data_IF_310950508171
#
_entry.id   IF_310950508171
#
_cell.length_a   1.000
_cell.length_b   1.000
_cell.length_c   1.000
_cell.angle_alpha   90.00
_cell.angle_beta   90.00
_cell.angle_gamma   90.00
#
_symmetry.space_group_name_H-M   'P 1'
#
loop_
_entity.id
_entity.type
_entity.pdbx_description
1 polymer ?
#
# COMPACT_ATOMS: atom_id res chain seq x y z
N UNK A 1 0.73 -17.85 -0.54
CA UNK A 1 1.64 -16.45 -0.56
C UNK A 1 2.89 -17.22 -1.41
N UNK A 2 3.57 -17.61 -0.18
CA UNK A 2 5.30 -18.02 -0.36
C UNK A 2 5.37 -18.68 -1.40
N UNK A 3 4.79 -20.00 -2.45
CA UNK A 3 4.83 -20.63 -3.19
C UNK A 3 4.85 -19.89 -4.45
N UNK A 4 3.37 -18.76 -4.66
CA UNK A 4 3.48 -18.09 -5.68
C UNK A 4 4.37 -17.15 -5.91
N UNK A 5 4.79 -16.19 -4.82
CA UNK A 5 5.79 -15.62 -4.50
C UNK A 5 7.03 -16.33 -5.09
N UNK A 6 7.63 -17.04 -5.01
CA UNK A 6 8.84 -18.26 -5.33
C UNK A 6 8.13 -18.65 -6.74
N UNK A 7 7.14 -18.66 -7.37
CA UNK A 7 7.23 -19.29 -9.00
C UNK A 7 7.04 -18.21 -9.98
N UNK A 8 6.55 -16.79 -9.26
CA UNK A 8 6.53 -15.53 -10.18
C UNK A 8 8.28 -15.26 -9.83
N UNK A 9 9.14 -15.10 -9.30
CA UNK A 9 10.26 -14.78 -9.34
C UNK A 9 11.11 -15.57 -9.74
N UNK A 10 10.84 -17.08 -10.13
CA UNK A 10 11.57 -17.92 -10.82
C UNK A 10 11.35 -18.12 -11.71
N UNK A 11 10.03 -17.80 -12.70
CA UNK A 11 10.13 -17.57 -14.00
C UNK A 11 10.60 -16.49 -14.19
N UNK A 12 10.71 -15.05 -13.99
CA UNK A 12 11.00 -13.63 -13.69
C UNK A 12 12.65 -14.28 -14.10
N UNK A 13 13.38 -14.79 -13.45
CA UNK A 13 14.87 -14.97 -13.40
C UNK A 13 15.91 -16.08 -13.92
N UNK A 14 14.47 -16.52 -15.15
CA UNK A 14 14.62 -17.77 -15.90
C UNK A 14 15.84 -18.96 -14.79
N UNK A 15 14.83 -19.28 -13.67
CA UNK A 15 15.50 -20.12 -13.19
C UNK A 15 14.67 -21.59 -13.57
N UNK A 16 15.90 -22.40 -14.52
CA UNK A 16 15.40 -23.73 -15.06
C UNK A 16 15.10 -24.66 -14.10
N UNK A 17 16.10 -25.38 -13.23
CA UNK A 17 16.27 -26.00 -12.66
C UNK A 17 15.79 -26.26 -11.28
N UNK A 18 14.48 -25.79 -10.37
CA UNK A 18 13.86 -25.68 -9.55
C UNK A 18 14.00 -26.55 -8.46
N UNK A 19 14.39 -27.81 -8.72
CA UNK A 19 15.01 -29.04 -7.89
C UNK A 19 16.04 -28.53 -6.96
N UNK A 20 16.73 -28.10 -7.99
CA UNK A 20 18.42 -28.12 -7.58
C UNK A 20 18.48 -26.63 -6.57
N UNK A 21 17.50 -25.82 -7.41
CA UNK A 21 17.73 -24.14 -6.25
C UNK A 21 16.92 -24.64 -5.01
N UNK A 22 15.60 -24.99 -5.07
CA UNK A 22 14.61 -25.03 -4.05
C UNK A 22 14.78 -26.26 -2.73
N UNK A 23 15.92 -27.30 -3.18
CA UNK A 23 16.17 -28.20 -2.51
C UNK A 23 17.71 -28.43 -2.27
N UNK A 24 18.18 -28.73 -3.56
CA UNK A 24 19.82 -28.68 -3.13
C UNK A 24 20.89 -27.46 -2.61
N UNK A 25 20.36 -26.09 -3.11
CA UNK A 25 20.97 -25.13 -2.33
C UNK A 25 20.01 -23.77 -1.78
N UNK A 26 19.35 -24.85 -1.38
CA UNK A 26 17.90 -24.39 -0.09
C UNK A 26 18.72 -23.20 0.26
N UNK A 27 19.89 -23.08 1.19
CA UNK A 27 20.53 -22.18 2.30
C UNK A 27 20.82 -20.99 0.82
N UNK A 28 21.16 -20.98 -0.24
CA UNK A 28 21.59 -20.10 -0.97
C UNK A 28 20.38 -19.38 -1.54
N UNK A 29 19.16 -20.07 -1.74
CA UNK A 29 17.92 -19.55 -2.32
C UNK A 29 17.07 -18.95 -1.38
N UNK A 30 17.47 -19.29 0.53
CA UNK A 30 16.67 -18.82 1.32
C UNK A 30 17.74 -17.12 1.56
N UNK A 31 18.63 -16.86 1.26
CA UNK A 31 19.67 -16.08 1.46
C UNK A 31 19.12 -14.68 -0.03
N UNK A 32 18.70 -15.34 -1.31
CA UNK A 32 17.90 -14.25 -2.21
C UNK A 32 17.11 -13.35 -1.90
N UNK A 33 16.88 -12.31 -2.26
CA UNK A 33 15.83 -11.24 -1.94
C UNK A 33 14.48 -11.70 -2.93
N UNK A 34 13.95 -12.98 -2.83
CA UNK A 34 13.00 -13.43 -3.91
C UNK A 34 11.58 -12.61 -3.39
N UNK A 35 11.50 -12.03 -2.57
CA UNK A 35 9.81 -11.49 -2.07
C UNK A 35 10.01 -9.89 -1.90
N UNK A 36 9.33 -8.99 -2.08
CA UNK A 36 8.90 -8.02 -1.32
C UNK A 36 7.85 -8.22 -0.23
N UNK A 37 8.37 -7.05 0.93
CA UNK A 37 7.28 -6.67 1.99
C UNK A 37 6.76 -5.30 1.53
N UNK A 38 5.49 -5.66 1.23
CA UNK A 38 4.49 -4.13 0.76
C UNK A 38 3.71 -3.86 1.97
N UNK A 39 3.79 -2.62 2.12
CA UNK A 39 2.82 -1.85 3.20
C UNK A 39 2.11 -0.48 2.35
N UNK A 40 0.61 -0.35 2.98
CA UNK A 40 0.57 1.07 3.12
C UNK A 40 -0.45 1.06 3.77
N UNK A 41 -0.57 2.44 4.13
CA UNK A 41 -0.98 3.20 5.34
C UNK A 41 -2.16 4.42 4.49
N UNK A 42 -3.30 4.90 5.18
CA UNK A 42 -4.28 5.86 5.19
C UNK A 42 -3.88 6.82 5.68
N UNK A 43 -3.33 8.34 5.48
CA UNK A 43 -2.60 8.96 6.25
C UNK A 43 -3.95 10.44 5.91
N UNK A 44 -3.94 10.92 7.45
CA UNK A 44 -4.48 11.95 7.94
C UNK A 44 -6.71 11.21 8.20
N UNK A 45 -6.99 9.95 8.05
CA UNK A 45 -8.02 9.72 8.21
C UNK A 45 -8.90 9.78 9.54
N UNK A 46 -8.03 10.59 10.61
CA UNK A 46 -8.68 11.54 11.50
C UNK A 46 -9.72 12.33 11.09
N UNK A 47 -8.45 13.16 10.34
CA UNK A 47 -9.17 14.52 10.12
C UNK A 47 -10.01 14.53 9.04
N UNK A 48 -9.90 12.89 8.26
CA UNK A 48 -11.27 12.82 7.31
C UNK A 48 -12.39 12.25 8.05
N UNK A 49 -12.23 11.18 9.34
CA UNK A 49 -13.52 10.81 9.75
C UNK A 49 -14.11 12.25 10.70
N UNK A 50 -13.00 12.81 11.54
CA UNK A 50 -13.74 13.79 12.24
C UNK A 50 -14.39 15.12 11.83
N UNK A 51 -14.13 15.57 10.48
CA UNK A 51 -14.74 16.54 9.59
C UNK A 51 -16.16 16.13 9.48
N UNK A 52 -16.96 16.33 10.68
CA UNK A 52 -18.60 16.14 10.93
C UNK A 52 -18.90 17.45 11.78
N UNK A 53 -20.41 17.60 11.35
CA UNK A 53 -21.05 18.64 11.72
C UNK A 53 -21.83 17.73 12.80
N UNK A 54 -22.21 18.31 14.20
CA UNK A 54 -23.34 17.74 15.70
C UNK A 54 -24.15 17.06 15.12
N UNK A 55 -25.10 17.26 14.06
CA UNK A 55 -26.07 16.38 14.03
C UNK A 55 -25.64 15.43 13.02
N UNK A 56 -26.05 14.01 13.37
CA UNK A 56 -25.94 12.91 13.24
C UNK A 56 -24.41 12.21 12.77
N UNK A 57 -23.71 13.24 13.80
CA UNK A 57 -22.15 12.73 14.14
C UNK A 57 -21.85 10.95 13.69
N UNK A 58 -22.48 10.37 14.78
CA UNK A 58 -22.33 8.82 15.29
C UNK A 58 -22.69 8.09 13.93
N UNK A 59 -23.64 8.83 13.26
CA UNK A 59 -24.02 8.03 12.05
C UNK A 59 -23.05 8.34 10.49
N UNK A 60 -22.20 9.57 10.82
CA UNK A 60 -21.14 10.12 9.83
C UNK A 60 -20.14 9.47 9.58
N UNK A 61 -19.91 9.32 11.15
CA UNK A 61 -18.57 8.45 11.72
C UNK A 61 -18.47 6.85 10.94
N UNK A 62 -19.88 6.14 11.06
CA UNK A 62 -20.13 5.18 11.09
C UNK A 62 -19.58 4.76 9.55
N UNK A 63 -20.46 5.60 8.60
CA UNK A 63 -20.44 5.99 7.18
C UNK A 63 -19.06 5.91 6.77
N UNK A 64 -18.12 6.89 6.98
CA UNK A 64 -17.31 7.21 6.70
C UNK A 64 -15.43 6.05 7.17
N UNK A 65 -15.92 5.70 8.30
CA UNK A 65 -15.40 4.32 8.62
C UNK A 65 -15.29 3.23 7.71
N UNK A 66 -16.49 2.89 7.85
CA UNK A 66 -17.10 1.88 6.80
C UNK A 66 -17.15 1.94 4.90
N UNK A 67 -16.67 3.62 4.49
CA UNK A 67 -16.22 3.71 3.57
C UNK A 67 -14.89 3.32 3.14
N UNK A 68 -13.61 4.14 4.11
CA UNK A 68 -12.41 3.90 4.31
C UNK A 68 -12.23 1.72 4.21
N UNK A 69 -12.48 1.45 5.17
CA UNK A 69 -12.49 0.04 4.92
C UNK A 69 -12.41 -1.02 2.91
N UNK A 70 -14.06 -0.15 2.91
CA UNK A 70 -14.41 -0.68 1.41
C UNK A 70 -13.02 -0.61 0.21
N UNK A 71 -13.35 0.76 0.36
CA UNK A 71 -11.89 1.85 -0.61
C UNK A 71 -10.10 0.75 -0.14
N UNK A 72 -10.43 0.38 1.11
CA UNK A 72 -9.33 0.04 1.48
C UNK A 72 -8.96 -1.92 0.44
N UNK A 73 -9.90 -2.34 0.96
CA UNK A 73 -10.44 -3.54 0.42
C UNK A 73 -10.63 -3.49 -1.20
N UNK A 74 -10.93 -2.73 -1.37
CA UNK A 74 -11.09 -2.52 -3.05
C UNK A 74 -9.65 -2.36 -3.62
N UNK A 75 -8.80 -1.50 -2.73
CA UNK A 75 -7.35 -0.71 -3.89
C UNK A 75 -6.73 -2.56 -3.43
N UNK A 76 -6.59 -3.20 -2.18
CA UNK A 76 -5.93 -4.30 -2.22
C UNK A 76 -6.24 -5.56 -3.20
N UNK A 77 -7.76 -5.58 -3.34
CA UNK A 77 -8.07 -6.85 -4.71
C UNK A 77 -7.26 -6.41 -6.10
N UNK A 78 -7.63 -5.34 -6.54
CA UNK A 78 -7.27 -4.23 -8.01
C UNK A 78 -5.49 -4.44 -7.45
N UNK A 79 -4.80 -4.24 -6.59
CA UNK A 79 -2.89 -4.17 -5.90
C UNK A 79 -2.75 -5.91 -6.39
N UNK A 80 -3.41 -6.48 -5.53
CA UNK A 80 -3.23 -7.98 -6.28
C UNK A 80 -3.18 -9.08 -6.95
N UNK A 81 -4.46 -8.49 -8.03
CA UNK A 81 -4.83 -9.03 -9.45
C UNK A 81 -3.44 -8.26 -10.41
N UNK A 82 -3.42 -6.88 -9.99
CA UNK A 82 -2.64 -6.34 -10.79
C UNK A 82 -0.85 -6.85 -10.79
N UNK A 83 -0.65 -7.52 -9.47
CA UNK A 83 0.70 -8.22 -9.16
C UNK A 83 0.42 -9.45 -10.01
N UNK A 84 -0.28 -10.31 -9.58
CA UNK A 84 -0.47 -11.81 -9.96
C UNK A 84 -0.74 -12.61 -9.22
N UNK A 85 -1.01 -12.42 -8.37
CA UNK A 85 -1.25 -12.95 -6.76
C UNK A 85 -2.62 -12.76 -6.22
N UNK A 86 -2.79 -13.43 -4.99
CA UNK A 86 -3.80 -13.47 -4.54
C UNK A 86 -4.49 -13.28 -3.63
N UNK A 87 -5.58 -12.85 -2.60
CA UNK A 87 -5.33 -12.28 -1.13
C UNK A 87 -5.09 -13.62 0.02
N UNK A 88 -4.60 -15.10 -0.51
CA UNK A 88 -3.37 -15.48 0.34
C UNK A 88 -2.55 -14.58 0.70
N UNK A 89 -2.05 -13.90 -0.42
CA UNK A 89 -0.68 -13.00 -0.04
C UNK A 89 -0.73 -10.96 1.17
N UNK A 90 -1.92 -11.52 1.25
CA UNK A 90 -2.20 -10.46 2.30
C UNK A 90 -1.89 -11.16 3.78
N UNK A 91 -1.19 -9.91 4.11
CA UNK A 91 -0.75 -10.45 5.94
C UNK A 91 -1.53 -10.31 6.96
N UNK A 92 -1.82 -8.96 6.88
CA UNK A 92 -2.65 -7.76 7.68
C UNK A 92 -3.77 -6.77 6.62
N UNK A 93 -4.74 -6.58 7.42
CA UNK A 93 -5.46 -5.44 6.77
C UNK A 93 -6.11 -5.05 8.06
N UNK A 94 -6.27 -3.50 8.00
CA UNK A 94 -7.08 -3.33 9.07
C UNK A 94 -6.26 -1.73 9.74
N UNK A 95 -7.81 -1.13 10.06
CA UNK A 95 -7.74 0.75 10.18
C UNK A 95 -7.16 1.41 9.20
N UNK A 96 -7.05 0.88 7.92
CA UNK A 96 -6.74 1.68 7.03
C UNK A 96 -5.40 1.35 6.81
N UNK A 97 -4.49 0.29 7.09
CA UNK A 97 -3.27 -0.09 7.00
C UNK A 97 -3.31 -1.74 6.18
N UNK A 98 -1.86 -2.00 5.88
CA UNK A 98 -2.03 -3.24 5.51
C UNK A 98 -0.40 -3.38 5.10
N UNK A 99 -0.18 -4.91 5.12
CA UNK A 99 1.15 -5.81 4.58
C UNK A 99 0.59 -6.97 3.78
N UNK A 100 1.38 -6.87 2.66
CA UNK A 100 1.52 -7.81 1.56
C UNK A 100 2.67 -8.16 1.32
N UNK A 101 2.74 -9.49 0.61
CA UNK A 101 3.89 -10.24 0.65
C UNK A 101 3.56 -10.83 -1.07
N UNK A 102 4.64 -10.15 -1.80
CA UNK A 102 4.66 -10.12 -3.16
C UNK A 102 5.86 -10.52 -3.46
N UNK A 103 6.14 -11.17 -4.81
CA UNK A 103 6.88 -11.68 -5.70
C UNK A 103 8.26 -10.53 -5.84
N UNK A 104 9.29 -10.56 -5.89
CA UNK A 104 10.54 -9.01 -6.20
C UNK A 104 10.62 -9.47 -7.71
N UNK A 105 9.74 -8.95 -8.75
CA UNK A 105 9.93 -8.90 -9.83
C UNK A 105 9.93 -7.76 -10.13
N UNK A 106 10.69 -7.47 -11.25
CA UNK A 106 10.65 -5.87 -11.87
C UNK A 106 8.84 -4.86 -12.28
N UNK A 107 8.37 -6.42 -12.91
CA UNK A 107 6.90 -5.93 -13.44
C UNK A 107 6.16 -6.23 -12.27
N UNK A 108 6.14 -6.26 -10.97
CA UNK A 108 5.85 -5.96 -9.90
C UNK A 108 5.88 -4.25 -8.95
N UNK A 109 7.04 -4.09 -8.75
CA UNK A 109 7.45 -2.97 -8.75
C UNK A 109 6.97 -2.01 -9.82
N UNK A 110 6.71 -2.29 -10.99
CA UNK A 110 6.05 -1.17 -12.14
C UNK A 110 4.97 -1.00 -11.72
N UNK A 111 4.15 -1.95 -11.62
CA UNK A 111 2.66 -2.66 -11.05
C UNK A 111 2.29 -1.46 -9.62
N UNK A 112 2.99 -1.79 -8.49
CA UNK A 112 3.19 -0.70 -7.44
C UNK A 112 3.52 0.40 -7.62
N UNK A 113 4.65 1.05 -8.36
CA UNK A 113 4.35 2.49 -8.72
C UNK A 113 3.51 2.85 -9.73
N UNK A 114 2.71 2.52 -10.48
CA UNK A 114 1.99 2.96 -11.43
C UNK A 114 0.28 3.06 -10.22
N UNK A 115 0.03 1.92 -10.03
CA UNK A 115 -1.06 1.53 -9.18
C UNK A 115 -1.29 2.20 -8.06
N UNK A 116 -0.15 2.74 -7.51
CA UNK A 116 0.17 3.34 -6.22
C UNK A 116 0.00 5.02 -6.78
N UNK A 117 0.16 5.65 -7.89
CA UNK A 117 0.00 6.48 -8.49
C UNK A 117 -1.49 7.07 -9.26
N UNK A 118 -1.65 6.26 -9.41
CA UNK A 118 -2.87 6.02 -10.15
C UNK A 118 -3.93 6.21 -9.14
N UNK A 119 -4.42 5.59 -7.73
CA UNK A 119 -5.04 5.14 -6.70
C UNK A 119 -5.43 7.23 -5.93
N UNK A 120 -4.20 7.00 -5.97
CA UNK A 120 -3.77 9.09 -4.73
C UNK A 120 -4.15 9.95 -6.16
N UNK A 121 -3.69 9.72 -7.25
CA UNK A 121 -4.19 11.04 -8.03
C UNK A 121 -6.28 10.89 -8.31
N UNK A 122 -6.66 9.54 -8.30
CA UNK A 122 -8.15 9.61 -7.75
C UNK A 122 -8.33 9.95 -6.50
N UNK A 123 -8.07 9.90 -5.31
CA UNK A 123 -7.84 10.16 -4.19
C UNK A 123 -7.94 11.94 -3.79
N UNK A 124 -7.08 12.66 -4.87
CA UNK A 124 -6.92 14.01 -5.19
C UNK A 124 -7.83 14.21 -5.67
N UNK A 125 -8.39 13.91 -6.69
CA UNK A 125 -9.61 14.66 -7.28
C UNK A 125 -10.87 14.34 -6.38
N UNK A 126 -10.88 13.38 -5.83
CA UNK A 126 -12.36 12.95 -5.18
C UNK A 126 -12.33 13.86 -3.53
N UNK A 127 -10.92 14.22 -2.83
CA UNK A 127 -10.83 14.14 -2.12
C UNK A 127 -10.07 15.56 -1.23
N UNK A 128 -9.33 15.93 -2.86
CA UNK A 128 -8.35 16.70 -2.79
C UNK A 128 -7.40 16.15 -1.57
N UNK A 129 -7.01 17.48 -0.22
CA UNK A 129 -5.39 17.17 0.52
C UNK A 129 -6.04 15.95 1.91
N UNK A 130 -7.30 15.63 1.93
CA UNK A 130 -8.15 15.19 3.03
C UNK A 130 -7.84 13.56 3.29
N UNK A 131 -7.52 12.61 1.97
CA UNK A 131 -6.92 11.69 2.39
C UNK A 131 -5.49 11.61 0.80
N UNK A 132 -4.91 10.50 1.68
CA UNK A 132 -3.79 10.15 0.66
C UNK A 132 -3.19 8.46 1.97
N UNK A 133 -3.05 8.01 0.22
CA UNK A 133 -2.38 6.38 0.68
C UNK A 133 -1.10 6.64 0.34
N UNK A 134 -0.46 6.51 2.13
CA UNK A 134 1.47 6.21 2.07
C UNK A 134 1.51 5.02 1.42
N UNK A 135 2.43 4.72 0.87
CA UNK A 135 2.91 3.10 0.86
C UNK A 135 4.61 2.83 0.50
N UNK A 136 4.66 1.77 0.67
CA UNK A 136 6.39 1.42 0.62
C UNK A 136 6.63 0.21 0.69
N UNK A 137 7.48 -0.28 -0.21
CA UNK A 137 8.04 -1.63 -0.12
C UNK A 137 9.35 -2.13 -0.60
N UNK A 138 10.04 -3.30 0.50
CA UNK A 138 11.43 -3.37 0.33
C UNK A 138 11.57 -4.96 0.23
N UNK A 139 12.64 -5.18 -0.84
CA UNK A 139 13.32 -6.49 -1.19
C UNK A 139 13.24 -7.36 0.71
N UNK A 140 13.14 -8.42 0.35
CA UNK A 140 13.47 -9.44 1.58
C UNK A 140 13.51 -11.03 1.01
N UNK A 141 14.29 -11.57 1.99
CA UNK A 141 14.89 -13.06 1.77
C UNK A 141 14.02 -13.90 2.37
N UNK A 142 13.96 -14.98 2.84
CA UNK A 142 13.32 -16.15 3.21
C UNK A 142 14.15 -16.28 4.06
N UNK A 143 15.48 -16.28 4.71
CA UNK A 143 15.76 -16.11 5.96
C UNK A 143 15.31 -14.56 7.04
N UNK A 144 14.70 -13.38 6.52
CA UNK A 144 14.31 -12.30 6.85
C UNK A 144 12.99 -12.89 7.38
N UNK A 145 12.34 -13.48 6.75
CA UNK A 145 10.54 -13.99 6.94
C UNK A 145 11.03 -15.20 8.22
N UNK A 146 11.85 -15.98 8.18
CA UNK A 146 12.19 -17.35 9.49
C UNK A 146 13.03 -16.85 10.26
N UNK A 147 13.10 -15.09 10.34
CA UNK A 147 13.97 -14.79 11.38
C UNK A 147 15.45 -15.85 11.66
N UNK A 148 16.00 -15.78 10.18
CA UNK A 148 17.10 -16.41 10.78
C UNK A 148 18.44 -15.47 10.10
N UNK A 149 19.90 -15.33 10.93
CA UNK A 149 19.69 -16.28 12.31
C UNK A 149 18.51 -15.49 13.13
N UNK A 150 17.73 -15.88 14.20
CA UNK A 150 17.55 -15.30 14.83
C UNK A 150 17.97 -14.17 16.31
N UNK A 151 19.32 -14.10 16.57
CA UNK A 151 20.23 -13.37 17.38
C UNK A 151 20.32 -11.79 16.45
N UNK A 152 20.14 -11.97 14.94
CA UNK A 152 20.01 -11.02 14.46
C UNK A 152 18.60 -9.74 14.27
N UNK A 153 17.65 -10.96 14.82
CA UNK A 153 16.51 -10.64 14.75
C UNK A 153 15.86 -9.80 12.92
N UNK A 154 16.35 -10.63 12.12
CA UNK A 154 16.38 -9.83 10.90
C UNK A 154 14.74 -9.17 10.45
N UNK A 155 13.55 -10.41 10.66
CA UNK A 155 12.26 -10.30 10.73
C UNK A 155 12.11 -8.94 11.49
N UNK A 156 12.92 -8.50 12.44
CA UNK A 156 12.15 -7.49 13.02
C UNK A 156 12.59 -6.20 12.10
N UNK A 157 13.98 -6.18 11.77
CA UNK A 157 14.62 -5.07 10.73
C UNK A 157 13.81 -4.81 9.63
N UNK A 158 13.24 -6.21 9.11
CA UNK A 158 12.63 -5.87 7.89
C UNK A 158 11.72 -5.33 7.76
N UNK A 159 10.27 -5.36 9.13
CA UNK A 159 9.51 -4.36 9.38
C UNK A 159 9.48 -2.94 9.99
N UNK A 160 10.96 -2.48 10.92
CA UNK A 160 11.49 -1.72 10.48
C UNK A 160 12.30 -0.67 9.45
N UNK A 161 12.47 -1.73 8.83
CA UNK A 161 13.02 -1.05 7.06
C UNK A 161 11.56 -0.71 6.33
N UNK A 162 10.76 -1.22 6.27
CA UNK A 162 9.76 -1.51 5.32
C UNK A 162 8.71 0.15 6.56
N UNK A 163 8.41 0.69 7.62
CA UNK A 163 7.63 1.10 8.10
C UNK A 163 8.74 2.49 8.13
N UNK A 164 9.70 2.55 8.08
CA UNK A 164 10.58 3.49 8.05
C UNK A 164 10.17 4.53 6.09
N UNK A 165 10.55 3.53 5.42
CA UNK A 165 10.38 4.25 4.05
C UNK A 165 8.94 4.73 4.10
N UNK A 166 7.83 3.55 4.48
CA UNK A 166 6.66 4.63 4.32
C UNK A 166 6.02 5.94 5.43
N UNK A 167 6.62 5.77 6.00
CA UNK A 167 7.02 7.19 7.09
C UNK A 167 7.61 8.62 6.57
N UNK A 168 9.10 7.85 5.71
CA UNK A 168 9.26 8.85 4.57
C UNK A 168 8.69 9.51 3.64
N UNK A 169 7.38 8.47 2.66
CA UNK A 169 6.21 8.44 1.64
C UNK A 169 5.22 9.12 2.62
N UNK A 170 5.07 9.13 3.82
CA UNK A 170 3.96 9.98 4.04
C UNK A 170 4.66 11.68 4.42
N UNK A 171 5.78 11.71 4.04
CA UNK A 171 6.23 13.48 4.58
C UNK A 171 6.28 13.91 3.03
N UNK A 172 6.38 13.37 1.78
CA UNK A 172 6.55 13.45 0.46
C UNK A 172 5.73 12.64 -0.40
N UNK A 173 4.05 13.79 -0.08
CA UNK A 173 3.00 13.06 -0.48
C UNK A 173 2.65 13.44 -2.39
N UNK A 174 3.22 14.57 -2.26
CA UNK A 174 2.87 15.25 -3.72
C UNK A 174 4.04 15.41 -4.35
N UNK A 175 4.01 15.23 -5.68
CA UNK A 175 5.12 16.03 -6.66
C UNK A 175 4.53 17.27 -6.51
N UNK A 176 5.58 18.19 -7.41
CA UNK A 176 5.14 19.81 -7.93
C UNK A 176 4.46 19.81 -8.83
N UNK A 177 4.53 18.61 -9.63
CA UNK A 177 2.93 18.35 -10.42
C UNK A 177 1.75 18.52 -9.84
N UNK A 178 1.34 18.09 -8.53
CA UNK A 178 0.22 17.69 -7.94
C UNK A 178 0.16 18.91 -7.27
N UNK A 179 1.18 19.68 -7.10
CA UNK A 179 1.28 20.96 -6.26
C UNK A 179 0.62 22.05 -7.06
N UNK A 180 0.98 21.94 -8.48
CA UNK A 180 0.63 22.57 -9.53
C UNK A 180 -0.83 22.62 -9.85
N UNK A 181 -1.67 21.66 -9.89
CA UNK A 181 -2.70 21.49 -10.02
C UNK A 181 -3.38 21.49 -9.28
N UNK A 182 -3.14 21.51 -7.68
CA UNK A 182 -3.88 21.41 -6.60
C UNK A 182 -4.09 22.67 -6.31
N UNK A 183 -2.92 24.06 -7.01
CA UNK A 183 -3.20 25.53 -7.02
C UNK A 183 -4.05 26.07 -7.95
N UNK A 184 -3.68 25.21 -9.26
CA UNK A 184 -4.56 25.69 -10.66
C UNK A 184 -6.34 25.28 -10.29
N UNK A 185 -6.58 24.50 -9.65
CA UNK A 185 -8.10 23.73 -9.33
C UNK A 185 -8.56 25.17 -8.75
N UNK A 186 -8.40 25.79 -8.01
CA UNK A 186 -9.02 26.78 -7.10
C UNK A 186 -10.01 27.19 -7.67
N UNK A 187 -10.67 27.35 -8.30
CA UNK A 187 -11.74 27.90 -8.26
C UNK A 187 -12.70 27.47 -7.39
N UNK A 188 -12.72 28.86 -6.69
CA UNK A 188 -13.94 28.93 -5.15
C UNK A 188 -15.40 28.53 -6.03
N UNK A 189 -16.04 27.25 -5.60
CA UNK A 189 -17.38 27.11 -6.06
C UNK A 189 -17.97 28.25 -5.44
N UNK A 190 -19.01 28.80 -5.79
CA UNK A 190 -19.75 29.60 -6.02
C UNK A 190 -21.26 28.66 -5.06
N UNK A 191 -21.12 28.05 -4.46
CA UNK A 191 -21.87 26.64 -4.16
C UNK A 191 -22.53 26.93 -2.58
N UNK A 192 -23.47 26.64 -1.97
CA UNK A 192 -24.26 26.27 -0.63
C UNK A 192 -22.90 24.79 -0.49
N UNK A 193 -22.61 25.17 1.07
CA UNK A 193 -21.78 24.20 1.74
C UNK A 193 -22.69 23.16 2.48
N UNK A 194 -22.25 21.76 1.79
CA UNK A 194 -22.88 21.33 2.36
C UNK A 194 -22.89 20.59 3.90
N UNK A 195 -24.15 20.67 4.57
CA UNK A 195 -24.04 20.39 5.93
C UNK A 195 -23.66 19.16 6.48
N UNK A 196 -23.42 18.18 5.90
CA UNK A 196 -22.57 17.06 6.31
C UNK A 196 -20.97 17.13 5.95
N UNK A 197 -20.32 17.34 5.21
CA UNK A 197 -18.92 16.84 4.74
C UNK A 197 -18.46 18.78 4.59
N UNK A 198 -18.94 19.71 4.75
CA UNK A 198 -18.59 21.29 4.29
C UNK A 198 -18.15 21.52 2.91
N UNK A 199 -18.13 20.56 1.94
CA UNK A 199 -17.98 20.75 0.78
C UNK A 199 -19.20 21.61 -0.53
N UNK A 200 -18.76 22.76 -0.93
CA UNK A 200 -19.52 23.30 -1.71
C UNK A 200 -19.40 22.52 -2.94
N UNK A 201 -20.28 21.36 -3.58
CA UNK A 201 -20.95 21.25 -4.72
C UNK A 201 -21.39 22.22 -5.68
N UNK A 202 -20.68 22.51 -7.13
CA UNK A 202 -21.44 23.25 -8.06
C UNK A 202 -22.96 22.35 -8.61
#
# INVERSE_FOLDING_TARGET
AIAACISEYVQANNITDLRKALFEQEKNFCQKDAFLLYTADFSRIQKFLYTVHTENALRSLRSRSFFLELLMEHYLDELLAGCGVSRANLIYSGGGHCYVLLPNTAAVADTLTRWNRQFNRWLQQQFGTQLFLANAWTPCSGNDLTNTPAEKSPYKELFRRVNRLLEQHKFHRYTAEDLRQLNSTAAYPDGRECKVCGTSAN
#
